data_IF_367607608314
#
_entry.id   IF_367607608314
#
_cell.length_a   1.000
_cell.length_b   1.000
_cell.length_c   1.000
_cell.angle_alpha   90.00
_cell.angle_beta   90.00
_cell.angle_gamma   90.00
#
_symmetry.space_group_name_H-M   'P 1'
#
loop_
_entity.id
_entity.type
_entity.pdbx_description
1 polymer ?
#
# COMPACT_ATOMS: atom_id res chain seq x y z
N UNK A 1 23.20 12.98 71.87
CA UNK A 1 24.08 12.33 72.48
C UNK A 1 24.31 11.10 71.96
N UNK A 2 25.39 10.98 70.58
CA UNK A 2 26.46 10.41 70.58
C UNK A 2 26.51 8.52 70.61
N UNK A 3 26.91 7.91 69.77
CA UNK A 3 28.09 8.13 69.08
C UNK A 3 28.13 6.88 68.44
N UNK A 4 28.89 7.14 66.95
CA UNK A 4 30.10 6.03 66.34
C UNK A 4 29.73 4.75 66.40
N UNK A 5 30.18 3.95 65.39
CA UNK A 5 31.25 4.35 64.03
C UNK A 5 31.26 2.91 63.67
N UNK A 6 31.01 2.73 62.17
CA UNK A 6 31.76 1.52 61.23
C UNK A 6 32.70 0.58 61.65
N UNK A 7 32.86 -0.56 60.96
CA UNK A 7 34.03 -0.87 59.73
C UNK A 7 33.99 -2.26 59.13
N UNK A 8 34.25 -1.63 57.88
CA UNK A 8 34.39 -2.97 56.82
C UNK A 8 34.27 -2.93 55.19
N UNK A 9 35.42 -1.99 54.97
CA UNK A 9 35.60 -1.69 53.50
C UNK A 9 35.84 -2.63 52.70
N UNK A 10 36.16 -2.93 51.69
CA UNK A 10 36.39 -3.02 50.45
C UNK A 10 36.32 -2.05 49.37
N UNK A 11 37.67 -2.02 48.90
CA UNK A 11 37.52 -0.41 48.54
C UNK A 11 38.12 -0.86 46.44
N UNK A 12 37.62 -0.36 45.84
CA UNK A 12 38.15 -0.15 44.30
C UNK A 12 36.84 0.76 43.11
N UNK A 13 36.86 2.25 42.96
CA UNK A 13 37.78 2.80 42.49
C UNK A 13 37.67 2.30 40.64
N UNK A 14 36.96 2.78 39.93
CA UNK A 14 37.10 4.17 39.38
C UNK A 14 36.08 4.37 38.04
N UNK A 15 36.21 5.87 37.96
CA UNK A 15 35.49 6.34 36.52
C UNK A 15 34.38 5.87 35.88
N UNK A 16 32.95 6.90 36.73
CA UNK A 16 31.82 7.30 35.43
C UNK A 16 32.76 8.01 34.37
N UNK A 17 32.51 7.18 33.35
CA UNK A 17 32.50 7.67 31.95
C UNK A 17 30.75 8.05 31.68
N UNK A 18 30.55 9.40 31.64
CA UNK A 18 29.57 9.67 30.50
C UNK A 18 30.03 9.29 29.28
N UNK A 19 29.14 8.67 28.95
CA UNK A 19 28.76 8.22 27.63
C UNK A 19 27.35 9.28 27.24
N UNK A 20 27.86 10.01 26.38
CA UNK A 20 26.36 10.23 25.63
C UNK A 20 25.79 9.37 24.85
N UNK A 21 24.47 9.89 24.86
CA UNK A 21 23.49 8.52 24.36
C UNK A 21 24.38 8.62 22.79
N UNK A 22 24.96 7.04 22.65
CA UNK A 22 24.90 6.86 21.00
C UNK A 22 23.88 6.22 20.75
N UNK A 23 23.19 7.07 20.02
CA UNK A 23 22.15 6.57 19.19
C UNK A 23 22.37 5.58 18.57
N UNK A 24 21.24 4.41 18.20
CA UNK A 24 21.51 3.33 17.03
C UNK A 24 21.22 4.37 15.77
N UNK A 25 21.84 5.08 14.79
CA UNK A 25 21.84 5.04 13.46
C UNK A 25 20.52 5.00 12.93
N UNK A 26 20.12 5.56 12.65
CA UNK A 26 19.52 6.28 11.21
C UNK A 26 18.84 4.86 10.40
N UNK A 27 17.50 4.53 10.53
CA UNK A 27 16.33 3.38 9.63
C UNK A 27 16.90 4.06 8.67
N UNK A 28 17.72 3.02 7.91
CA UNK A 28 17.80 2.81 6.48
C UNK A 28 16.62 2.16 5.86
N UNK A 29 15.16 2.98 5.68
CA UNK A 29 14.32 2.39 5.07
C UNK A 29 14.61 1.43 3.99
N UNK A 30 14.45 0.40 3.55
CA UNK A 30 14.62 -0.45 2.74
C UNK A 30 13.97 -1.60 2.09
N UNK A 31 13.33 -2.36 1.05
CA UNK A 31 12.71 -2.95 0.69
C UNK A 31 12.72 -4.40 0.79
N UNK A 32 11.54 -4.91 1.04
CA UNK A 32 12.22 -6.47 1.42
C UNK A 32 11.10 -7.40 0.68
N UNK A 33 11.68 -7.75 -0.53
CA UNK A 33 10.93 -8.89 -1.65
C UNK A 33 10.15 -9.70 -0.68
N UNK A 34 9.20 -9.82 -0.62
CA UNK A 34 8.37 -10.50 -0.55
C UNK A 34 8.25 -12.50 -0.61
N UNK A 35 8.54 -12.80 -1.69
CA UNK A 35 9.41 -13.88 -2.44
C UNK A 35 10.53 -14.51 -1.96
N UNK A 36 11.81 -13.41 -1.88
CA UNK A 36 12.96 -14.17 -1.61
C UNK A 36 13.57 -13.59 -0.05
N UNK A 37 12.51 -13.00 0.62
CA UNK A 37 13.14 -11.87 1.52
C UNK A 37 14.04 -11.68 2.11
N UNK A 38 15.42 -10.89 0.82
CA UNK A 38 16.32 -10.45 1.01
C UNK A 38 15.62 -8.49 0.70
N UNK A 39 16.67 -7.93 1.47
CA UNK A 39 16.33 -6.61 2.14
C UNK A 39 17.21 -6.12 0.95
N UNK A 40 17.05 -5.21 0.16
CA UNK A 40 17.44 -4.22 -0.76
C UNK A 40 17.48 -2.83 -0.26
N UNK A 41 18.64 -1.90 -0.05
CA UNK A 41 18.78 -0.75 0.52
C UNK A 41 19.18 0.30 -0.75
N UNK A 42 19.46 0.00 -2.00
CA UNK A 42 19.98 0.16 -2.82
C UNK A 42 19.09 0.67 -4.08
N UNK A 43 18.56 1.95 -5.02
CA UNK A 43 18.10 2.25 -5.68
C UNK A 43 18.69 1.46 -6.97
N UNK A 44 19.62 0.69 -6.81
CA UNK A 44 20.20 -0.28 -8.09
C UNK A 44 19.94 -1.65 -7.84
N UNK A 45 18.67 -1.61 -7.07
CA UNK A 45 17.75 -3.01 -7.43
C UNK A 45 16.60 -2.70 -8.03
N UNK A 46 16.36 -3.12 -8.83
CA UNK A 46 15.08 -2.98 -9.49
C UNK A 46 13.72 -4.01 -8.71
N UNK A 47 13.12 -3.10 -8.06
CA UNK A 47 11.94 -3.63 -6.96
C UNK A 47 10.73 -2.91 -7.71
N UNK A 48 9.91 -3.68 -7.86
CA UNK A 48 8.42 -3.65 -8.16
C UNK A 48 7.69 -3.45 -6.58
N UNK A 49 6.63 -2.26 -6.48
CA UNK A 49 5.46 -2.23 -5.36
C UNK A 49 4.44 -2.40 -6.13
N UNK A 50 3.88 -3.64 -5.54
CA UNK A 50 2.10 -4.09 -5.83
C UNK A 50 1.89 -3.02 -5.12
N UNK A 51 0.69 -2.31 -6.32
CA UNK A 51 -0.21 -1.09 -6.05
C UNK A 51 -1.21 -1.52 -5.05
N UNK A 52 -2.24 -2.68 -5.32
CA UNK A 52 -2.98 -3.32 -4.46
C UNK A 52 -2.39 -3.54 -3.17
N UNK A 53 -1.02 -4.60 -2.50
CA UNK A 53 -0.94 -4.91 -1.39
C UNK A 53 0.04 -4.14 -0.85
N UNK A 54 0.70 -3.29 -1.88
CA UNK A 54 2.05 -2.73 -1.24
C UNK A 54 3.07 -3.17 -0.65
N UNK A 55 3.24 -4.08 -1.11
CA UNK A 55 4.48 -5.51 -0.83
C UNK A 55 5.49 -5.26 -1.57
N UNK A 56 6.76 -5.53 -1.97
CA UNK A 56 7.72 -5.34 -2.56
C UNK A 56 8.36 -6.37 -3.47
N UNK A 57 8.76 -6.24 -4.41
CA UNK A 57 9.72 -7.52 -5.52
C UNK A 57 10.86 -7.42 -6.29
N UNK A 58 11.71 -8.63 -6.05
CA UNK A 58 12.83 -7.46 -7.17
C UNK A 58 12.45 -8.54 -8.33
N UNK A 59 13.13 -8.02 -9.29
CA UNK A 59 12.91 -8.10 -10.27
C UNK A 59 13.43 -9.57 -11.34
N UNK A 60 13.91 -9.96 -10.18
CA UNK A 60 15.17 -11.45 -10.53
C UNK A 60 13.84 -12.45 -9.97
N UNK A 61 13.08 -12.14 -8.94
CA UNK A 61 12.03 -13.52 -8.36
C UNK A 61 10.85 -13.05 -9.34
N UNK A 62 10.47 -11.94 -9.84
CA UNK A 62 9.15 -11.82 -10.82
C UNK A 62 10.04 -12.56 -12.16
N UNK A 63 10.94 -12.59 -12.33
CA UNK A 63 11.48 -13.20 -13.97
C UNK A 63 11.72 -12.40 -15.22
N UNK A 64 11.90 -10.88 -14.34
CA UNK A 64 11.49 -9.40 -14.98
C UNK A 64 12.48 -9.15 -16.26
N UNK A 65 12.71 -9.26 -17.37
CA UNK A 65 13.92 -7.92 -18.38
C UNK A 65 13.82 -7.03 -18.07
N UNK A 66 15.02 -6.40 -17.87
CA UNK A 66 15.59 -5.11 -17.70
C UNK A 66 14.38 -4.02 -18.62
N UNK A 67 13.98 -4.25 -20.24
CA UNK A 67 13.24 -3.83 -21.23
C UNK A 67 11.09 -4.30 -20.07
N UNK A 68 11.35 -5.15 -19.86
CA UNK A 68 9.53 -4.97 -18.57
C UNK A 68 9.73 -4.20 -17.80
N UNK A 69 10.91 -4.18 -16.83
CA UNK A 69 11.07 -3.36 -16.01
C UNK A 69 11.30 -1.64 -16.20
N UNK A 70 11.41 -1.38 -16.99
CA UNK A 70 11.50 0.06 -17.73
C UNK A 70 9.93 0.25 -18.25
N UNK A 71 9.44 -0.72 -18.84
CA UNK A 71 7.86 -0.55 -19.25
C UNK A 71 7.15 0.22 -18.04
N UNK A 72 7.27 -0.40 -16.70
CA UNK A 72 6.15 -0.33 -15.76
C UNK A 72 6.65 1.01 -15.02
N UNK A 73 7.65 2.02 -15.48
CA UNK A 73 7.96 3.61 -15.51
C UNK A 73 6.85 3.76 -16.16
N UNK A 74 6.35 3.43 -16.88
CA UNK A 74 5.52 4.40 -17.56
C UNK A 74 4.08 4.23 -16.34
N UNK A 75 3.63 5.58 -15.96
CA UNK A 75 2.65 6.19 -15.58
C UNK A 75 0.97 5.31 -16.13
N UNK A 76 1.04 4.60 -17.07
CA UNK A 76 -0.57 4.43 -17.56
C UNK A 76 -0.20 2.75 -17.50
N UNK A 77 1.03 2.05 -16.69
CA UNK A 77 1.27 0.91 -16.63
C UNK A 77 1.26 0.50 -14.96
N UNK A 78 -0.18 0.12 -15.23
CA UNK A 78 -0.43 -0.08 -13.42
C UNK A 78 0.15 -1.92 -13.25
N UNK A 79 1.14 -1.78 -12.20
CA UNK A 79 1.22 -3.28 -11.66
C UNK A 79 0.63 -3.78 -10.56
N UNK A 80 0.84 -5.12 -10.71
CA UNK A 80 -0.28 -5.94 -9.72
C UNK A 80 0.75 -7.30 -9.06
N UNK A 81 0.90 -7.60 -8.24
CA UNK A 81 1.73 -9.28 -7.65
C UNK A 81 0.61 -9.99 -8.17
N UNK A 82 1.18 -11.15 -8.49
CA UNK A 82 0.41 -12.63 -9.44
C UNK A 82 -0.74 -12.38 -8.68
N UNK A 83 -0.58 -12.81 -7.00
CA UNK A 83 -1.68 -13.04 -5.62
C UNK A 83 -3.21 -11.26 -6.08
N UNK A 84 -2.55 -10.60 -6.78
CA UNK A 84 -3.50 -9.64 -6.44
C UNK A 84 -4.28 -9.47 -7.91
N UNK A 85 -3.25 -9.75 -8.80
CA UNK A 85 -4.10 -9.13 -9.96
C UNK A 85 -5.26 -10.00 -11.02
N UNK A 86 -5.33 -11.37 -10.66
CA UNK A 86 -6.53 -12.08 -10.51
C UNK A 86 -7.61 -11.40 -9.47
N UNK A 87 -7.19 -10.87 -8.44
CA UNK A 87 -8.42 -10.13 -7.96
C UNK A 87 -8.64 -8.92 -8.18
N UNK A 88 -7.65 -7.84 -8.82
CA UNK A 88 -8.13 -6.83 -9.36
C UNK A 88 -8.82 -6.12 -10.85
N UNK A 89 -8.51 -7.62 -11.13
CA UNK A 89 -8.97 -8.19 -12.76
C UNK A 89 -10.93 -8.29 -12.65
N UNK A 90 -10.81 -9.10 -11.53
CA UNK A 90 -12.15 -9.42 -11.12
C UNK A 90 -13.10 -8.13 -10.27
N UNK A 91 -12.68 -7.00 -9.93
CA UNK A 91 -13.21 -6.13 -9.32
C UNK A 91 -13.36 -5.09 -10.23
N UNK A 92 -12.68 -4.68 -11.16
CA UNK A 92 -12.98 -3.74 -12.47
C UNK A 92 -13.87 -4.50 -13.36
N UNK A 93 -14.36 -5.90 -13.97
CA UNK A 93 -15.31 -6.73 -14.18
C UNK A 93 -16.24 -6.55 -13.54
N UNK A 94 -16.09 -6.46 -11.95
CA UNK A 94 -17.66 -6.22 -11.16
C UNK A 94 -18.11 -4.66 -11.74
N UNK A 95 -17.09 -3.47 -11.34
CA UNK A 95 -17.45 -2.53 -11.71
C UNK A 95 -18.07 -2.11 -12.90
N UNK A 96 -17.68 -2.80 -13.83
CA UNK A 96 -18.20 -2.38 -15.18
C UNK A 96 -19.34 -2.82 -15.38
N UNK A 97 -20.04 -4.04 -14.92
CA UNK A 97 -21.12 -4.96 -14.20
C UNK A 97 -22.00 -4.13 -14.26
N UNK A 98 -21.59 -3.06 -13.03
CA UNK A 98 -22.50 -2.43 -12.09
C UNK A 98 -22.91 -1.24 -12.93
N UNK A 99 -22.03 -0.82 -13.40
CA UNK A 99 -22.12 0.58 -14.28
C UNK A 99 -23.35 0.28 -15.42
N UNK A 100 -23.20 -0.72 -15.98
CA UNK A 100 -24.08 -1.16 -16.77
C UNK A 100 -25.20 -1.41 -16.23
N UNK A 101 -25.31 -1.84 -15.36
CA UNK A 101 -27.18 -2.73 -14.98
C UNK A 101 -27.69 -1.01 -14.42
N UNK A 102 -26.51 0.58 -13.75
CA UNK A 102 -26.66 1.26 -13.67
C UNK A 102 -27.67 2.27 -14.53
N UNK A 103 -26.81 1.82 -15.46
CA UNK A 103 -27.18 2.91 -16.54
C UNK A 103 -28.46 2.14 -17.24
N UNK A 104 -28.65 1.12 -17.30
CA UNK A 104 -30.02 0.64 -17.97
C UNK A 104 -30.91 0.98 -17.03
N UNK A 105 -31.27 0.96 -16.09
CA UNK A 105 -31.77 1.14 -14.44
C UNK A 105 -32.14 2.30 -14.90
N UNK A 106 -31.39 3.26 -14.98
CA UNK A 106 -31.07 4.94 -15.30
C UNK A 106 -32.24 5.33 -16.91
N UNK A 107 -31.94 4.52 -17.60
CA UNK A 107 -32.46 5.06 -18.90
C UNK A 107 -34.22 4.24 -18.59
N UNK A 108 -34.57 3.07 -17.80
CA UNK A 108 -35.68 3.16 -18.09
C UNK A 108 -36.30 3.95 -17.23
N UNK A 109 -35.55 4.34 -16.08
CA UNK A 109 -36.89 5.85 -15.59
C UNK A 109 -36.70 6.77 -15.97
N UNK A 110 -35.80 7.27 -17.00
CA UNK A 110 -36.60 8.24 -18.05
C UNK A 110 -37.43 7.91 -18.50
N UNK A 111 -37.29 6.76 -19.36
CA UNK A 111 -38.67 6.12 -20.23
C UNK A 111 -39.81 6.41 -19.52
N UNK A 112 -39.78 6.24 -18.57
CA UNK A 112 -40.44 5.75 -17.74
C UNK A 112 -41.39 7.35 -16.84
N UNK A 113 -40.59 7.95 -16.67
CA UNK A 113 -41.22 9.54 -16.63
C UNK A 113 -41.26 10.08 -17.91
N UNK A 114 -40.99 10.20 -18.86
CA UNK A 114 -41.29 10.62 -20.30
C UNK A 114 -43.17 9.93 -20.51
N UNK A 115 -43.33 8.61 -20.18
CA UNK A 115 -44.74 8.31 -20.25
C UNK A 115 -45.71 8.95 -18.96
N UNK A 116 -45.31 9.32 -18.02
CA UNK A 116 -46.01 9.57 -16.58
C UNK A 116 -46.30 10.95 -16.98
N UNK A 117 -45.17 11.79 -17.66
CA UNK A 117 -45.69 13.14 -18.05
C UNK A 117 -46.73 13.49 -19.10
N UNK A 118 -46.58 12.47 -20.61
CA UNK A 118 -47.59 12.09 -21.42
C UNK A 118 -48.94 11.69 -20.85
N UNK A 119 -49.01 10.95 -19.89
CA UNK A 119 -50.68 10.19 -19.00
C UNK A 119 -50.72 11.63 -18.11
N UNK A 120 -50.18 12.57 -17.85
CA UNK A 120 -50.76 13.48 -17.35
C UNK A 120 -50.72 15.01 -18.00
N UNK A 121 -50.48 14.75 -19.24
CA UNK A 121 -50.74 15.54 -19.92
C UNK A 121 -52.08 15.51 -20.66
N UNK A 122 -52.51 13.90 -21.09
CA UNK A 122 -53.76 13.90 -21.37
C UNK A 122 -54.87 13.74 -20.65
N UNK A 123 -54.71 13.75 -19.19
CA UNK A 123 -55.29 13.93 -18.20
C UNK A 123 -55.94 15.15 -17.74
N UNK A 124 -55.03 16.53 -18.31
CA UNK A 124 -54.92 17.39 -17.97
C UNK A 124 -55.91 18.67 -18.86
N UNK A 125 -56.40 17.34 -19.93
CA UNK A 125 -57.63 18.11 -21.02
C UNK A 125 -56.81 18.94 -21.98
N UNK A 126 -55.87 19.13 -22.29
CA UNK A 126 -54.56 19.91 -23.00
C UNK A 126 -54.77 19.34 -24.38
#
# INVERSE_FOLDING_TARGET
MSQDQQQGKKNRNTKWNSVSPSTPNESTEGWICKLCKKKFTEDSVKIMQCEYCSEYYCSTCLKLSNADYESFKNPLFHWFCPSCDAKVMRNVKQERDIEERCAAWMNKMEIRKVKLEEEMLKKSGL
#
